data_IF_460212628598
#
_entry.id   IF_460212628598
#
_cell.length_a   1.000
_cell.length_b   1.000
_cell.length_c   1.000
_cell.angle_alpha   90.00
_cell.angle_beta   90.00
_cell.angle_gamma   90.00
#
_symmetry.space_group_name_H-M   'P 1'
#
loop_
_entity.id
_entity.type
_entity.pdbx_description
1 polymer ?
#
# COMPACT_ATOMS: atom_id res chain seq x y z
N UNK A 1 15.68 17.82 9.34
CA UNK A 1 14.10 17.60 9.89
C UNK A 1 13.85 15.97 9.15
N UNK A 2 13.37 15.36 9.96
CA UNK A 2 12.46 14.32 9.61
C UNK A 2 11.13 14.20 10.14
N UNK A 3 10.82 13.45 9.62
CA UNK A 3 9.24 13.24 9.61
C UNK A 3 8.13 13.10 10.71
N UNK A 4 7.29 13.13 10.57
CA UNK A 4 6.52 13.75 11.87
C UNK A 4 5.09 12.47 11.46
N UNK A 5 4.91 11.39 11.74
CA UNK A 5 4.25 10.29 11.23
C UNK A 5 3.31 10.06 12.46
N UNK A 6 2.19 10.09 11.62
CA UNK A 6 1.02 9.43 12.91
C UNK A 6 0.33 8.14 11.97
N UNK A 7 0.54 7.48 13.36
CA UNK A 7 -0.25 5.84 12.78
C UNK A 7 -1.65 5.71 13.29
N UNK A 8 -2.87 5.38 12.74
CA UNK A 8 -3.87 4.66 13.41
C UNK A 8 -3.75 3.56 13.68
N UNK A 9 -3.78 3.03 15.03
CA UNK A 9 -3.76 1.45 15.57
C UNK A 9 -5.22 0.78 15.43
N UNK A 10 -5.09 0.03 14.67
CA UNK A 10 -6.71 -0.57 14.79
C UNK A 10 -6.66 -1.76 15.48
N UNK A 11 -6.30 -1.63 16.89
CA UNK A 11 -5.61 -2.88 17.97
C UNK A 11 -4.81 -3.87 17.43
N UNK A 12 -3.85 -3.83 16.85
CA UNK A 12 -3.38 -4.41 16.09
C UNK A 12 -1.63 -4.67 17.45
N UNK A 13 -1.38 -6.33 17.09
CA UNK A 13 -0.53 -6.59 18.16
C UNK A 13 0.75 -6.22 17.60
N UNK A 14 1.36 -6.16 16.33
CA UNK A 14 2.69 -5.37 15.72
C UNK A 14 2.20 -4.51 15.46
N UNK A 15 1.32 -3.08 16.06
CA UNK A 15 1.75 -1.96 15.38
C UNK A 15 3.09 -1.33 15.78
N UNK A 16 3.14 -1.44 17.38
CA UNK A 16 4.44 -1.10 17.43
C UNK A 16 5.96 -1.51 17.25
N UNK A 17 5.59 -2.90 16.30
CA UNK A 17 7.07 -3.40 15.11
C UNK A 17 7.22 -2.25 14.10
N UNK A 18 5.90 -1.71 13.33
CA UNK A 18 5.52 -0.83 12.85
C UNK A 18 6.10 0.43 13.10
N UNK A 19 6.06 0.83 14.20
CA UNK A 19 6.81 2.18 15.25
C UNK A 19 7.93 1.92 14.86
N UNK A 20 8.93 0.81 15.51
CA UNK A 20 10.30 0.53 15.62
C UNK A 20 10.97 0.57 14.41
N UNK A 21 10.02 0.43 13.14
CA UNK A 21 10.48 -0.16 11.30
C UNK A 21 10.37 1.70 11.31
N UNK A 22 9.70 2.30 11.75
CA UNK A 22 9.65 3.85 11.00
C UNK A 22 10.99 4.91 11.62
N UNK A 23 10.78 4.33 13.37
CA UNK A 23 12.13 4.99 13.79
C UNK A 23 13.55 4.73 13.19
N UNK A 24 13.26 3.37 13.08
CA UNK A 24 14.64 2.64 12.47
C UNK A 24 15.20 3.16 11.05
N UNK A 25 14.01 3.30 10.26
CA UNK A 25 13.90 3.84 8.63
C UNK A 25 14.26 5.26 8.53
N UNK A 26 13.83 6.00 9.64
CA UNK A 26 14.19 7.45 9.57
C UNK A 26 15.19 7.81 10.07
N UNK A 27 14.94 9.49 9.67
CA UNK A 27 16.77 10.40 10.48
C UNK A 27 16.22 10.40 11.27
N UNK A 28 17.45 10.98 12.28
CA UNK A 28 17.42 11.38 13.66
C UNK A 28 16.14 11.94 14.37
N UNK A 29 15.94 12.83 13.58
CA UNK A 29 14.26 13.80 14.27
C UNK A 29 13.09 12.86 13.71
N UNK A 30 13.20 11.92 13.26
CA UNK A 30 11.71 11.38 12.95
C UNK A 30 10.98 10.73 14.36
N UNK A 31 9.75 10.96 14.09
CA UNK A 31 8.88 11.23 15.41
C UNK A 31 7.66 10.01 14.66
N UNK A 32 7.20 9.58 15.44
CA UNK A 32 5.65 8.61 15.38
C UNK A 32 5.25 8.36 16.64
N UNK A 33 4.08 8.92 16.54
CA UNK A 33 3.04 8.68 17.24
C UNK A 33 1.63 7.92 16.78
N UNK A 34 1.44 7.27 17.90
CA UNK A 34 0.30 6.41 17.85
C UNK A 34 -1.25 6.71 18.53
N UNK A 35 -2.24 6.99 17.10
CA UNK A 35 -3.86 7.21 17.91
C UNK A 35 -4.27 5.86 17.97
N UNK A 36 -5.10 5.18 18.88
CA UNK A 36 -6.05 4.14 18.74
C UNK A 36 -7.23 4.46 18.26
N UNK A 37 -7.42 3.62 17.00
CA UNK A 37 -8.64 4.11 16.27
C UNK A 37 -10.08 4.61 17.19
N UNK A 38 -9.62 3.75 18.17
CA UNK A 38 -11.26 4.02 19.59
C UNK A 38 -11.23 4.95 20.03
N UNK A 39 -10.33 6.34 19.97
CA UNK A 39 -10.24 7.53 20.39
C UNK A 39 -10.13 8.78 19.31
N UNK A 40 -10.32 8.04 18.28
CA UNK A 40 -10.33 9.11 16.94
C UNK A 40 -11.59 9.79 17.21
N UNK A 41 -12.50 9.51 18.25
CA UNK A 41 -13.64 10.43 18.09
C UNK A 41 -13.41 11.52 19.16
N UNK A 42 -12.36 11.26 20.37
CA UNK A 42 -11.65 12.03 21.69
C UNK A 42 -10.81 13.28 20.71
N UNK A 43 -10.05 12.94 20.41
CA UNK A 43 -9.10 13.82 19.68
C UNK A 43 -9.64 14.63 18.35
N UNK A 44 -8.96 16.10 18.61
CA UNK A 44 -9.03 17.04 17.77
C UNK A 44 -8.49 16.59 16.58
N UNK A 45 -9.10 16.02 15.59
CA UNK A 45 -8.87 15.71 14.31
C UNK A 45 -8.10 16.82 13.36
N UNK A 46 -8.19 18.06 13.51
CA UNK A 46 -7.40 19.07 13.12
C UNK A 46 -6.01 18.75 13.86
N UNK A 47 -5.64 18.61 14.53
CA UNK A 47 -4.40 18.02 15.29
C UNK A 47 -3.51 16.93 13.63
N UNK A 48 -4.33 16.49 12.91
CA UNK A 48 -3.50 15.59 11.84
C UNK A 48 -2.57 16.37 11.01
N UNK A 49 -2.92 17.28 10.61
CA UNK A 49 -2.46 18.59 9.61
C UNK A 49 -1.24 18.65 10.37
N UNK A 50 -0.30 18.46 11.78
CA UNK A 50 0.68 18.58 12.10
C UNK A 50 1.59 17.56 11.15
N UNK A 51 1.19 16.86 11.26
CA UNK A 51 1.91 15.59 10.40
C UNK A 51 2.12 15.53 9.22
N UNK A 52 3.25 14.98 8.79
CA UNK A 52 3.83 14.86 7.31
C UNK A 52 3.20 13.91 6.89
N UNK A 53 2.90 12.65 7.63
CA UNK A 53 2.16 11.57 7.22
C UNK A 53 1.15 10.50 8.05
N UNK A 54 0.00 9.88 7.27
CA UNK A 54 -0.76 9.23 8.12
C UNK A 54 -0.68 8.11 7.68
N UNK A 55 -0.40 6.77 8.58
CA UNK A 55 0.00 5.05 8.31
C UNK A 55 -1.12 4.55 9.21
N UNK A 56 -2.05 3.70 8.27
CA UNK A 56 -3.23 2.88 8.65
C UNK A 56 -2.67 1.79 9.23
N UNK A 57 -2.35 1.33 10.05
CA UNK A 57 -2.42 -0.05 10.64
C UNK A 57 -2.65 -1.10 10.35
N UNK A 58 -2.07 -2.33 9.97
CA UNK A 58 -2.65 -3.68 10.24
C UNK A 58 -3.79 -3.45 11.24
N UNK A 59 -4.98 -4.72 11.64
CA UNK A 59 -5.99 -5.01 12.43
C UNK A 59 -6.72 -6.03 11.94
N UNK A 60 -7.70 -6.66 12.92
CA UNK A 60 -8.47 -7.68 12.66
C UNK A 60 -9.69 -7.26 12.36
N UNK A 61 -10.83 -7.51 11.49
CA UNK A 61 -12.04 -7.06 11.16
C UNK A 61 -11.81 -6.90 9.82
N UNK A 62 -12.72 -5.59 9.44
CA UNK A 62 -13.08 -5.25 8.09
C UNK A 62 -13.39 -3.71 7.95
N UNK A 63 -12.71 -2.90 7.28
CA UNK A 63 -12.75 -1.76 6.90
C UNK A 63 -14.30 -1.07 7.45
N UNK A 64 -15.22 -1.91 7.66
CA UNK A 64 -16.46 -1.49 7.74
C UNK A 64 -17.07 -1.43 9.47
N UNK A 65 -16.02 -2.03 9.71
CA UNK A 65 -15.86 -2.16 11.23
C UNK A 65 -15.14 -0.80 11.70
N UNK A 66 -14.53 -0.26 11.56
CA UNK A 66 -13.88 0.96 11.50
C UNK A 66 -14.62 2.62 10.93
N UNK A 67 -15.61 2.95 10.80
CA UNK A 67 -16.49 4.27 10.23
C UNK A 67 -15.88 5.18 10.74
N UNK A 68 -15.14 5.25 11.69
CA UNK A 68 -14.43 6.23 11.91
C UNK A 68 -12.99 6.87 10.92
N UNK A 69 -12.58 5.90 10.22
CA UNK A 69 -11.28 6.18 9.40
C UNK A 69 -11.76 6.30 8.50
N UNK A 70 -12.80 6.43 7.54
CA UNK A 70 -13.50 6.56 6.20
C UNK A 70 -13.52 8.22 6.80
N UNK A 71 -14.14 8.30 7.78
CA UNK A 71 -14.47 10.06 8.13
C UNK A 71 -13.30 11.13 8.02
N UNK A 72 -11.89 10.23 8.49
CA UNK A 72 -10.64 10.50 8.58
C UNK A 72 -10.50 10.59 7.48
N UNK A 73 -10.25 9.78 6.46
CA UNK A 73 -9.47 10.23 5.36
C UNK A 73 -10.50 11.04 4.44
N UNK A 74 -11.81 11.05 4.98
CA UNK A 74 -12.61 12.80 3.98
C UNK A 74 -11.98 13.80 4.58
N UNK A 75 -11.44 13.76 5.58
CA UNK A 75 -10.36 14.82 6.20
C UNK A 75 -9.14 15.41 5.64
N UNK A 76 -9.00 13.92 5.88
CA UNK A 76 -7.30 14.43 4.66
C UNK A 76 -6.95 14.31 3.40
N UNK A 77 -7.97 13.48 2.59
CA UNK A 77 -7.93 13.11 1.26
C UNK A 77 -8.97 14.38 0.88
N UNK A 78 -8.36 15.07 -0.30
CA UNK A 78 -9.87 15.78 -0.89
C UNK A 78 -8.74 16.50 -2.54
N UNK A 79 -9.72 15.86 -3.85
CA UNK A 79 -10.01 16.70 -4.78
C UNK A 79 -9.80 17.94 -4.91
N UNK A 80 -10.80 18.65 -4.34
CA UNK A 80 -11.09 20.12 -4.42
C UNK A 80 -9.80 21.11 -2.95
N UNK A 81 -8.91 20.25 -2.67
CA UNK A 81 -8.46 20.51 -1.26
C UNK A 81 -6.84 20.90 -1.58
N UNK A 82 -6.09 22.12 -1.24
CA UNK A 82 -5.01 22.36 -1.86
C UNK A 82 -3.80 21.58 -1.56
N UNK A 83 -4.08 20.69 -0.26
CA UNK A 83 -3.14 19.63 0.40
C UNK A 83 -3.89 18.60 0.66
N UNK A 84 -3.51 17.39 0.16
CA UNK A 84 -3.41 15.90 0.45
C UNK A 84 -2.81 15.43 1.51
N UNK A 85 -3.07 14.90 2.48
CA UNK A 85 -1.69 14.46 3.54
C UNK A 85 -1.64 13.02 2.83
N UNK A 86 -0.22 12.91 2.82
CA UNK A 86 0.42 11.03 2.23
C UNK A 86 -0.12 10.13 3.34
N UNK A 87 -0.86 9.37 2.60
CA UNK A 87 -1.59 8.14 3.49
C UNK A 87 -0.90 6.89 3.02
N UNK A 88 0.11 6.12 3.96
CA UNK A 88 0.54 4.06 3.60
C UNK A 88 -1.13 3.63 4.40
N UNK A 89 -1.59 2.59 4.09
CA UNK A 89 -2.76 1.76 4.52
C UNK A 89 -1.23 0.33 4.53
N UNK A 90 -1.82 -0.65 5.64
CA UNK A 90 -1.04 -1.46 5.46
C UNK A 90 -2.21 -2.79 6.20
N UNK A 91 -2.00 -3.96 5.24
CA UNK A 91 -3.10 -4.97 5.25
C UNK A 91 -4.42 -3.95 5.45
N UNK A 92 -5.34 -4.37 7.13
CA UNK A 92 -6.45 -3.77 6.67
C UNK A 92 -6.40 -2.08 6.11
N UNK A 93 -5.06 -1.44 6.59
CA UNK A 93 -4.99 -0.22 6.08
C UNK A 93 -5.38 0.35 4.59
N UNK A 94 -4.93 -1.08 3.79
CA UNK A 94 -4.90 -1.01 2.76
C UNK A 94 -6.68 -1.30 1.86
N UNK A 95 -6.92 -2.25 2.75
CA UNK A 95 -8.61 -2.63 2.65
C UNK A 95 -9.31 -1.52 2.99
N UNK A 96 -8.98 -0.85 3.99
CA UNK A 96 -9.71 0.74 3.46
C UNK A 96 -9.97 1.51 2.77
N UNK A 97 -8.46 1.33 2.68
CA UNK A 97 -7.96 2.68 1.27
C UNK A 97 -8.47 1.82 0.06
N UNK A 98 -8.28 1.14 -0.08
CA UNK A 98 -8.90 0.34 -1.48
C UNK A 98 -11.42 0.22 -1.82
N UNK A 99 -11.67 0.19 -0.22
CA UNK A 99 -13.15 0.61 -0.22
C UNK A 99 -13.84 2.04 -0.08
N UNK A 100 -12.49 2.95 0.41
CA UNK A 100 -12.79 4.31 0.61
C UNK A 100 -13.17 4.94 -1.18
N UNK A 101 -12.17 4.44 -1.45
CA UNK A 101 -11.92 4.50 -3.28
C UNK A 101 -13.33 3.80 -4.09
N UNK A 102 -14.31 2.93 -3.22
CA UNK A 102 -15.40 2.59 -4.44
C UNK A 102 -14.82 1.01 -4.65
N UNK A 103 -13.60 0.04 -4.13
CA UNK A 103 -13.08 -0.58 -4.67
C UNK A 103 -13.81 -1.94 -3.48
N UNK A 104 -13.52 -3.18 -3.67
CA UNK A 104 -14.59 -4.28 -3.09
C UNK A 104 -13.90 -5.22 -2.66
N UNK A 105 -14.02 -5.98 -1.47
CA UNK A 105 -12.93 -7.21 -0.57
C UNK A 105 -13.50 -8.45 -1.04
N UNK A 106 -12.75 -9.97 -1.31
CA UNK A 106 -13.13 -10.93 -1.31
C UNK A 106 -12.73 -11.85 -0.08
N UNK A 107 -13.21 -13.09 0.28
CA UNK A 107 -12.80 -13.89 0.99
C UNK A 107 -11.92 -14.37 0.24
N UNK A 108 -10.18 -15.15 0.94
CA UNK A 108 -9.36 -15.94 0.23
C UNK A 108 -9.81 -17.44 0.56
N UNK A 109 -10.38 -18.40 0.09
CA UNK A 109 -11.04 -19.58 0.54
C UNK A 109 -10.05 -20.36 1.38
N UNK A 110 -8.32 -20.23 1.13
CA UNK A 110 -7.38 -20.45 2.13
C UNK A 110 -6.98 -19.56 2.79
N UNK A 111 -6.95 -19.48 4.10
CA UNK A 111 -5.61 -18.75 4.64
C UNK A 111 -4.76 -19.29 4.88
N UNK A 112 -3.25 -18.43 4.70
CA UNK A 112 -1.82 -19.16 4.66
C UNK A 112 -1.48 -18.47 5.34
N UNK A 113 -1.62 -17.76 6.68
CA UNK A 113 -1.10 -16.95 8.04
C UNK A 113 0.55 -17.63 8.34
N UNK A 114 1.28 -16.99 8.37
CA UNK A 114 3.15 -17.20 8.58
C UNK A 114 3.61 -18.04 7.63
N UNK A 115 3.43 -17.82 6.48
CA UNK A 115 4.01 -17.63 4.88
C UNK A 115 4.53 -16.91 4.30
N UNK A 116 5.53 -16.96 3.52
CA UNK A 116 6.21 -16.15 2.76
C UNK A 116 5.64 -16.24 1.32
N UNK A 117 5.45 -15.50 0.78
CA UNK A 117 5.01 -15.36 -0.84
C UNK A 117 5.75 -14.81 -1.74
N UNK A 118 6.35 -14.99 -2.83
CA UNK A 118 7.12 -14.07 -3.60
C UNK A 118 5.45 -12.62 -4.57
N UNK A 119 6.38 -11.87 -4.82
CA UNK A 119 5.81 -10.77 -4.88
C UNK A 119 5.81 -10.50 -6.70
N UNK A 120 4.86 -10.37 -7.41
CA UNK A 120 5.28 -9.85 -9.14
C UNK A 120 5.26 -7.90 -8.84
N UNK A 121 6.33 -7.66 -8.87
CA UNK A 121 5.91 -6.16 -9.15
C UNK A 121 5.37 -5.36 -10.45
N UNK A 122 5.08 -4.73 -10.65
CA UNK A 122 4.61 -3.77 -11.90
C UNK A 122 5.66 -2.83 -11.61
N UNK A 123 6.75 -2.93 -13.18
CA UNK A 123 7.28 -1.74 -13.29
C UNK A 123 6.73 -0.42 -13.37
N UNK A 124 6.86 0.19 -12.43
CA UNK A 124 6.13 1.67 -12.78
C UNK A 124 7.61 2.40 -13.09
N UNK A 125 7.00 3.88 -14.06
CA UNK A 125 8.23 4.55 -14.67
C UNK A 125 9.03 5.36 -12.96
N UNK A 126 10.02 5.32 -13.24
CA UNK A 126 10.64 5.78 -12.31
C UNK A 126 9.94 7.40 -12.57
N UNK A 127 9.62 7.84 -11.19
CA UNK A 127 8.79 9.65 -11.66
C UNK A 127 10.35 10.35 -11.88
N UNK A 128 9.29 10.48 -13.29
CA UNK A 128 10.24 11.61 -14.01
C UNK A 128 11.34 12.25 -13.06
N UNK A 129 12.14 11.77 -13.82
CA UNK A 129 13.77 12.81 -12.38
C UNK A 129 13.40 14.16 -12.69
N UNK A 130 13.43 15.31 -11.29
CA UNK A 130 12.86 15.93 -11.21
C UNK A 130 14.47 17.28 -11.83
N UNK A 131 13.48 17.65 -13.21
CA UNK A 131 14.38 18.53 -14.50
C UNK A 131 13.60 18.43 -15.70
N UNK A 132 12.46 17.59 -16.35
CA UNK A 132 11.42 17.51 -17.08
C UNK A 132 10.42 18.73 -16.58
N UNK A 133 10.92 20.33 -17.18
CA UNK A 133 9.63 21.15 -17.30
C UNK A 133 8.36 20.72 -18.53
N UNK A 134 8.16 19.67 -18.07
CA UNK A 134 6.42 19.41 -18.99
C UNK A 134 5.18 19.71 -18.09
N UNK A 135 4.93 21.11 -18.80
CA UNK A 135 3.93 21.55 -18.05
C UNK A 135 2.90 21.29 -17.66
N UNK A 136 2.27 22.00 -16.01
CA UNK A 136 0.92 22.05 -16.09
C UNK A 136 0.31 21.20 -15.41
N UNK A 137 0.82 20.05 -14.67
CA UNK A 137 0.09 19.30 -13.29
C UNK A 137 1.06 18.29 -12.97
N UNK A 138 2.10 18.96 -11.13
CA UNK A 138 2.41 17.97 -11.18
C UNK A 138 1.99 17.13 -10.37
N UNK A 139 2.25 15.50 -10.86
CA UNK A 139 1.99 14.16 -10.98
C UNK A 139 2.66 14.22 -8.86
N UNK A 140 1.36 14.41 -8.77
CA UNK A 140 1.25 13.91 -7.01
C UNK A 140 0.61 13.24 -6.53
N UNK A 141 0.62 11.55 -7.85
CA UNK A 141 0.19 10.24 -7.36
C UNK A 141 1.25 9.64 -6.38
N UNK A 142 1.04 8.29 -5.98
CA UNK A 142 1.78 7.93 -4.74
C UNK A 142 2.93 7.21 -5.37
N UNK A 143 4.03 7.49 -4.50
CA UNK A 143 5.46 6.51 -5.49
C UNK A 143 5.60 5.48 -5.52
N UNK A 144 6.20 5.21 -6.04
CA UNK A 144 6.90 3.97 -6.43
C UNK A 144 8.03 3.77 -5.20
N UNK A 145 7.65 2.65 -4.10
CA UNK A 145 8.12 2.52 -3.17
C UNK A 145 8.55 1.22 -3.19
N UNK A 146 8.54 0.40 -4.34
CA UNK A 146 8.95 -0.89 -4.70
C UNK A 146 10.49 -0.39 -5.68
N UNK A 147 10.69 0.74 -5.90
CA UNK A 147 12.26 0.76 -6.64
C UNK A 147 13.30 0.58 -5.76
N UNK A 148 14.28 0.01 -6.64
CA UNK A 148 15.29 -0.40 -6.34
C UNK A 148 15.48 -2.02 -5.62
N UNK A 149 14.01 -2.47 -5.46
CA UNK A 149 14.04 -3.84 -5.05
C UNK A 149 14.32 -4.53 -6.13
N UNK A 150 15.21 -6.02 -5.27
CA UNK A 150 15.24 -6.99 -6.23
C UNK A 150 14.25 -7.97 -6.31
N UNK A 151 14.00 -8.67 -7.47
CA UNK A 151 12.82 -9.68 -8.16
C UNK A 151 13.22 -10.70 -7.66
N UNK A 152 12.64 -11.82 -6.89
CA UNK A 152 10.96 -11.88 -6.48
C UNK A 152 11.06 -11.17 -5.10
N UNK A 153 10.18 -10.06 -4.80
CA UNK A 153 10.07 -9.42 -3.68
C UNK A 153 9.50 -10.68 -2.51
N UNK A 154 9.75 -11.51 -0.81
CA UNK A 154 9.43 -12.14 -0.61
C UNK A 154 8.47 -11.42 0.40
N UNK A 155 7.47 -11.84 0.78
CA UNK A 155 6.54 -10.75 2.12
C UNK A 155 5.67 -11.70 2.68
N UNK A 156 5.62 -11.93 4.29
CA UNK A 156 5.13 -12.51 5.11
C UNK A 156 3.35 -12.22 4.78
N UNK A 157 2.64 -12.92 4.91
CA UNK A 157 1.24 -13.02 4.97
C UNK A 157 0.58 -13.48 6.31
N UNK A 158 -0.29 -12.60 6.69
CA UNK A 158 -1.58 -12.63 7.63
C UNK A 158 -2.95 -12.52 7.67
N UNK A 159 -3.18 -11.96 6.36
CA UNK A 159 -4.78 -11.81 5.65
C UNK A 159 -5.59 -12.39 5.34
N UNK A 160 -7.07 -12.43 5.25
CA UNK A 160 -8.34 -14.04 4.74
C UNK A 160 -8.95 -13.23 3.58
N UNK A 161 -8.65 -11.81 4.13
CA UNK A 161 -9.29 -10.87 2.68
C UNK A 161 -8.38 -10.25 2.01
N UNK A 162 -8.93 -10.03 0.35
CA UNK A 162 -7.84 -9.60 -0.46
C UNK A 162 -8.80 -8.49 -1.76
N UNK A 163 -8.68 -8.22 -1.83
CA UNK A 163 -8.90 -6.55 -3.10
C UNK A 163 -9.83 -7.54 -4.43
N UNK A 164 -10.80 -7.01 -4.43
CA UNK A 164 -11.34 -8.01 -5.45
C UNK A 164 -11.13 -6.94 -6.78
N UNK A 165 -11.07 -7.71 -8.26
CA UNK A 165 -10.74 -7.10 -9.04
C UNK A 165 -12.05 -7.32 -10.44
N UNK A 166 -13.15 -7.58 -10.19
CA UNK A 166 -14.31 -7.91 -10.65
C UNK A 166 -14.66 -9.20 -10.74
N UNK A 167 -15.58 -9.52 -11.11
CA UNK A 167 -16.75 -10.60 -11.13
C UNK A 167 -15.95 -12.09 -11.44
N UNK A 168 -15.64 -12.77 -10.62
CA UNK A 168 -14.97 -13.91 -11.84
C UNK A 168 -13.19 -13.71 -11.64
N UNK A 169 -12.69 -13.46 -10.50
CA UNK A 169 -11.36 -13.12 -10.59
C UNK A 169 -10.76 -14.43 -10.88
N UNK A 170 -9.97 -14.36 -12.49
CA UNK A 170 -8.95 -14.66 -12.56
C UNK A 170 -8.90 -14.09 -14.29
N UNK A 171 -8.38 -13.18 -15.39
CA UNK A 171 -7.93 -13.49 -16.62
C UNK A 171 -7.11 -14.68 -16.55
N UNK A 172 -7.54 -15.72 -17.54
CA UNK A 172 -6.69 -16.34 -18.00
C UNK A 172 -5.52 -15.91 -18.72
N UNK A 173 -4.25 -15.33 -18.27
CA UNK A 173 -3.58 -15.25 -18.56
C UNK A 173 -2.04 -15.72 -19.54
N UNK A 174 -2.82 -17.08 -19.89
CA UNK A 174 -2.17 -17.84 -21.24
C UNK A 174 -0.74 -16.92 -21.80
N UNK A 175 0.70 -17.21 -21.26
CA UNK A 175 1.45 -16.65 -21.83
C UNK A 175 3.00 -17.64 -20.97
N UNK A 176 4.28 -17.87 -21.92
CA UNK A 176 5.24 -18.38 -20.91
C UNK A 176 5.82 -16.93 -20.61
N UNK A 177 6.27 -17.33 -19.35
CA UNK A 177 7.02 -15.56 -18.37
C UNK A 177 8.24 -16.47 -17.85
N UNK A 178 9.08 -15.73 -18.29
CA UNK A 178 10.65 -15.66 -17.84
C UNK A 178 11.07 -14.75 -16.50
N UNK A 179 11.54 -15.28 -15.47
CA UNK A 179 11.76 -15.09 -14.06
C UNK A 179 11.21 -13.72 -13.52
N UNK A 180 9.72 -13.90 -12.83
CA UNK A 180 9.26 -13.08 -11.67
C UNK A 180 8.67 -11.89 -12.11
N UNK A 181 8.71 -11.24 -13.94
CA UNK A 181 8.02 -10.51 -14.42
C UNK A 181 6.88 -10.58 -15.46
N UNK A 182 5.81 -10.40 -14.97
CA UNK A 182 4.59 -10.22 -15.81
C UNK A 182 4.57 -9.30 -16.56
N UNK A 183 4.21 -9.90 -18.23
CA UNK A 183 4.12 -8.75 -19.07
C UNK A 183 3.40 -7.90 -19.38
N UNK A 184 3.26 -6.95 -20.05
CA UNK A 184 2.31 -5.62 -20.02
C UNK A 184 0.90 -6.25 -20.62
N UNK A 185 0.52 -7.13 -21.18
CA UNK A 185 -0.65 -7.33 -21.51
C UNK A 185 -1.66 -7.96 -20.32
N UNK A 186 -0.63 -8.66 -19.04
CA UNK A 186 -1.23 -9.08 -17.67
C UNK A 186 -1.57 -8.19 -17.32
N UNK A 187 -0.64 -6.69 -16.92
CA UNK A 187 -0.96 -5.47 -16.03
C UNK A 187 -1.89 -4.88 -16.69
N UNK A 188 -1.88 -4.78 -17.96
CA UNK A 188 -3.31 -4.03 -18.43
C UNK A 188 -4.77 -4.32 -18.16
N UNK A 189 -4.37 -6.17 -18.25
CA UNK A 189 -6.08 -6.87 -18.03
C UNK A 189 -6.28 -6.37 -16.37
N UNK A 190 -5.26 -6.43 -15.16
CA UNK A 190 -5.63 -6.58 -14.23
C UNK A 190 -5.96 -4.77 -13.89
N UNK A 191 -5.45 -3.49 -14.52
CA UNK A 191 -5.72 -2.55 -14.46
C UNK A 191 -6.49 -1.92 -14.64
N UNK A 192 -7.60 -2.66 -16.05
CA UNK A 192 -8.77 -1.75 -16.26
C UNK A 192 -10.08 -2.62 -15.15
N UNK A 193 -9.76 -3.71 -14.29
CA UNK A 193 -10.47 -4.22 -13.74
C UNK A 193 -10.35 -3.24 -12.03
N UNK A 194 -8.83 -2.30 -12.36
CA UNK A 194 -8.61 -1.95 -10.66
C UNK A 194 -10.02 -0.71 -10.14
N UNK A 195 -10.45 -0.43 -9.46
CA UNK A 195 -10.96 0.98 -8.77
C UNK A 195 -10.59 1.96 -9.28
N UNK A 196 -11.58 3.02 -9.31
CA UNK A 196 -11.17 4.43 -10.37
C UNK A 196 -10.09 5.14 -9.54
N UNK A 197 -9.33 5.49 -10.06
CA UNK A 197 -8.01 6.40 -9.66
C UNK A 197 -7.10 5.68 -8.62
N UNK A 198 -7.29 3.99 -8.58
CA UNK A 198 -6.50 3.20 -8.22
C UNK A 198 -5.28 2.38 -8.84
N UNK A 199 -4.35 2.14 -9.39
CA UNK A 199 -3.40 1.75 -9.83
C UNK A 199 -2.61 0.62 -8.84
N UNK A 200 -2.49 -0.98 -9.49
CA UNK A 200 -2.13 -1.82 -9.05
C UNK A 200 -0.66 -1.69 -9.11
N UNK A 201 -0.24 -2.37 -8.22
CA UNK A 201 1.45 -2.24 -8.04
C UNK A 201 2.26 -3.45 -7.80
N UNK A 202 1.57 -4.03 -7.34
CA UNK A 202 1.91 -5.72 -6.85
C UNK A 202 1.04 -6.30 -6.96
N UNK A 203 1.41 -7.94 -7.34
CA UNK A 203 0.56 -9.06 -7.10
C UNK A 203 1.04 -10.10 -6.80
N UNK A 204 0.56 -11.18 -5.33
CA UNK A 204 1.17 -12.47 -5.95
C UNK A 204 0.32 -12.79 -6.54
N UNK A 205 0.70 -14.41 -6.64
CA UNK A 205 -0.32 -15.70 -7.96
C UNK A 205 -0.17 -16.33 -7.22
N UNK A 206 -1.58 -17.03 -7.17
CA UNK A 206 -1.96 -18.65 -6.44
C UNK A 206 -1.73 -19.48 -7.85
N UNK A 207 -1.41 -20.64 -7.29
CA UNK A 207 -0.95 -21.94 -8.33
C UNK A 207 -2.44 -22.42 -8.90
N UNK A 208 -2.42 -23.51 -10.25
CA UNK A 208 -3.42 -24.00 -10.88
C UNK A 208 -4.33 -24.58 -9.61
N UNK A 209 -3.48 -25.37 -8.29
CA UNK A 209 -4.63 -25.74 -7.55
C UNK A 209 -5.43 -24.70 -6.39
N UNK A 210 -5.21 -23.47 -6.87
CA UNK A 210 -5.78 -22.60 -6.29
C UNK A 210 -5.80 -22.46 -4.54
N UNK A 211 -4.54 -23.14 -4.21
CA UNK A 211 -4.29 -23.19 -2.58
C UNK A 211 -3.08 -22.83 -2.21
N UNK A 212 -1.79 -22.80 -3.14
CA UNK A 212 -0.42 -22.41 -2.78
C UNK A 212 -0.40 -21.06 -3.60
N UNK A 213 0.50 -20.10 -3.01
CA UNK A 213 1.23 -18.71 -3.73
C UNK A 213 2.31 -19.64 -5.12
N UNK A 214 1.98 -19.39 -5.84
CA UNK A 214 3.11 -20.18 -7.15
C UNK A 214 3.93 -19.35 -6.53
N UNK A 215 5.63 -20.71 -6.69
CA UNK A 215 6.80 -20.08 -6.64
C UNK A 215 7.56 -19.33 -7.68
N UNK A 216 6.49 -19.30 -8.72
CA UNK A 216 6.97 -19.01 -10.46
C UNK A 216 5.78 -18.27 -10.96
N UNK A 217 5.97 -17.29 -11.77
CA UNK A 217 4.88 -16.73 -12.26
C UNK A 217 4.24 -17.60 -13.36
N UNK A 218 4.49 -18.65 -14.16
CA UNK A 218 4.16 -19.81 -15.01
C UNK A 218 3.08 -20.88 -14.53
N UNK A 219 3.23 -20.89 -12.81
CA UNK A 219 1.85 -21.26 -12.25
C UNK A 219 0.86 -20.73 -12.37
N UNK A 220 0.44 -19.77 -12.47
CA UNK A 220 -0.37 -18.41 -11.67
C UNK A 220 -1.61 -19.05 -12.46
N UNK A 221 -3.19 -19.22 -11.33
CA UNK A 221 -4.69 -19.25 -11.54
C UNK A 221 -5.37 -18.10 -11.38
N UNK A 222 -4.29 -17.60 -10.53
CA UNK A 222 -5.02 -16.31 -10.02
C UNK A 222 -3.81 -15.21 -9.61
N UNK A 223 -3.75 -13.70 -9.90
CA UNK A 223 -3.25 -12.59 -8.87
C UNK A 223 -4.51 -12.75 -7.36
N UNK A 224 -3.41 -12.01 -6.68
CA UNK A 224 -3.50 -11.85 -5.34
C UNK A 224 -3.22 -9.93 -5.34
N UNK A 225 -4.20 -9.00 -5.40
CA UNK A 225 -3.26 -7.69 -5.06
C UNK A 225 -2.93 -7.65 -3.80
N UNK A 226 -1.20 -6.92 -4.29
CA UNK A 226 -0.32 -6.98 -2.85
C UNK A 226 -0.09 -5.58 -2.45
N UNK A 227 -0.51 -4.89 -3.95
CA UNK A 227 0.05 -3.49 -4.08
C UNK A 227 -0.45 -2.32 -4.24
N UNK A 228 -1.30 -1.42 -3.94
CA UNK A 228 -2.19 -0.32 -5.21
C UNK A 228 -1.25 1.43 -4.28
N UNK A 229 -1.51 2.06 -5.63
CA UNK A 229 -1.22 3.57 -5.45
C UNK A 229 -2.14 4.28 -5.94
N UNK A 230 -2.45 5.34 -5.34
CA UNK A 230 -3.68 6.40 -5.95
C UNK A 230 -2.68 7.11 -7.71
N UNK A 231 -3.35 7.20 -8.39
CA UNK A 231 -2.80 7.72 -9.25
C UNK A 231 -2.52 9.43 -9.18
N UNK A 232 -3.62 10.13 -8.47
CA UNK A 232 -3.56 11.59 -8.18
C UNK A 232 -3.19 11.75 -6.68
N UNK A 233 -3.50 11.03 -6.12
CA UNK A 233 -3.22 11.24 -5.01
C UNK A 233 -1.98 10.81 -3.82
N UNK A 234 -1.16 11.26 -2.82
CA UNK A 234 -0.26 10.71 -2.17
C UNK A 234 -0.36 9.41 -1.11
N UNK A 235 -1.22 8.50 -1.94
CA UNK A 235 -2.06 7.18 -1.45
C UNK A 235 -1.39 6.01 -1.57
N UNK A 236 -1.14 4.95 -1.46
CA UNK A 236 -0.12 3.66 -0.99
C UNK A 236 -1.01 2.66 -0.23
N UNK A 237 -1.38 1.42 -0.63
CA UNK A 237 -1.75 0.44 -0.18
C UNK A 237 -0.90 -0.74 -0.14
N UNK A 238 -0.44 -1.61 1.04
CA UNK A 238 0.32 -2.60 0.79
C UNK A 238 -0.59 -3.79 1.50
N UNK A 239 -0.74 -4.85 0.97
CA UNK A 239 -1.70 -5.95 1.15
C UNK A 239 -0.55 -6.66 2.72
N UNK A 240 0.53 -7.03 2.76
CA UNK A 240 1.07 -7.34 3.36
C UNK A 240 2.36 -6.41 4.43
N UNK A 241 2.90 -7.45 5.79
CA UNK A 241 3.31 -6.48 6.64
C UNK A 241 4.73 -6.42 6.48
N UNK A 242 5.12 -5.25 5.95
CA UNK A 242 6.66 -4.94 5.94
C UNK A 242 6.96 -4.63 7.50
N UNK A 243 6.59 -5.12 8.77
CA UNK A 243 7.29 -4.90 9.86
C UNK A 243 7.64 -6.26 10.22
N UNK A 244 6.85 -7.52 9.55
CA UNK A 244 7.17 -9.00 9.50
C UNK A 244 8.64 -9.38 9.29
N UNK A 245 9.24 -10.29 10.18
CA UNK A 245 10.82 -10.76 9.96
C UNK A 245 10.14 -11.22 8.67
N UNK A 246 9.18 -12.23 8.24
CA UNK A 246 9.05 -12.28 6.77
C UNK A 246 9.36 -11.73 5.61
N UNK A 247 9.35 -10.24 5.70
CA UNK A 247 9.75 -9.53 4.77
C UNK A 247 10.82 -8.29 5.09
N UNK A 248 11.55 -9.42 4.31
CA UNK A 248 13.08 -8.95 4.28
C UNK A 248 13.35 -8.00 3.90
N UNK A 249 12.98 -7.37 3.16
CA UNK A 249 12.81 -5.83 1.96
C UNK A 249 11.51 -4.93 2.53
N UNK A 250 11.51 -5.11 4.02
CA UNK A 250 10.31 -4.40 4.17
C UNK A 250 10.83 -2.89 4.92
N UNK A 251 12.04 -3.12 5.07
CA UNK A 251 13.33 -1.80 5.89
C UNK A 251 13.65 -0.95 4.40
N UNK A 252 13.42 -1.38 3.49
CA UNK A 252 13.43 -0.65 1.76
C UNK A 252 12.82 -0.30 1.31
N UNK A 253 11.22 -0.77 1.56
CA UNK A 253 10.01 -0.12 1.59
C UNK A 253 9.47 0.68 1.98
N UNK A 254 9.81 0.83 3.42
CA UNK A 254 9.61 1.93 4.35
C UNK A 254 10.20 3.27 4.09
N UNK A 255 11.62 3.06 3.91
CA UNK A 255 12.39 4.00 3.41
C UNK A 255 12.12 4.71 2.55
N UNK A 256 12.05 4.22 1.49
CA UNK A 256 11.33 4.58 -0.03
C UNK A 256 10.44 5.35 0.52
N UNK A 257 9.15 5.29 1.41
CA UNK A 257 7.85 5.73 1.69
C UNK A 257 8.43 6.89 2.11
N UNK A 258 9.45 6.91 3.11
CA UNK A 258 10.07 8.48 4.06
C UNK A 258 10.38 9.34 3.01
N UNK A 259 11.69 8.45 2.03
CA UNK A 259 12.12 9.30 1.27
C UNK A 259 11.22 10.63 0.38
N UNK A 260 10.19 9.77 0.01
CA UNK A 260 9.02 10.53 -0.90
C UNK A 260 7.88 11.40 0.43
N UNK A 261 7.83 11.12 1.32
CA UNK A 261 7.69 12.34 2.04
C UNK A 261 8.19 13.59 2.50
N UNK A 262 9.63 13.13 2.78
CA UNK A 262 10.80 14.62 2.64
C UNK A 262 10.88 15.09 1.37
N UNK A 263 10.61 14.63 0.23
CA UNK A 263 10.57 15.14 -0.98
C UNK A 263 9.36 16.28 -1.23
N UNK A 264 8.08 15.56 -0.63
CA UNK A 264 6.95 16.48 -0.65
C UNK A 264 7.32 17.75 0.48
N UNK A 265 7.95 17.80 1.70
CA UNK A 265 7.88 18.71 2.52
C UNK A 265 8.69 19.60 1.72
N UNK A 266 10.11 19.30 1.16
CA UNK A 266 10.97 20.42 0.52
C UNK A 266 10.23 20.82 -0.25
N UNK A 267 9.11 20.41 -1.01
CA UNK A 267 8.54 21.51 -2.47
C UNK A 267 7.63 22.22 -1.27
N UNK A 268 6.91 22.21 -0.67
CA UNK A 268 6.05 22.97 0.36
C UNK A 268 6.99 24.40 1.24
N UNK A 269 8.11 24.17 1.14
CA UNK A 269 9.43 25.20 2.04
C UNK A 269 9.97 25.92 0.38
N UNK A 270 9.61 25.47 -0.61
CA UNK A 270 10.37 26.38 -1.65
C UNK A 270 9.55 27.09 -2.28
#
# INVERSE_FOLDING_TARGET
>A
MGAKILIIDHNDSFTYNLVGLFEQEGTEDCQVDVWPVDQLHTVDQHLIWEYDCLVLSPGPGLPRDYPAVTSLLDSVLGKDKIKSLPVLGICLGLQTLVTYFGGTLYNLKQIQHGRQVALCLKTCPAVAEAGSKASGKADTGGPDIFKHLNTPVKVGLYHSWAVSIGPGTVPDVGGHQKEGKLNSNFWEKIQKQAPTGLEITAVACIDKSGFRFAESPSAIAAPVVMGVRHLSLPVIGLQFHPESYMTPEGAGIIRNWLEFIMEIQRRQTE
#
